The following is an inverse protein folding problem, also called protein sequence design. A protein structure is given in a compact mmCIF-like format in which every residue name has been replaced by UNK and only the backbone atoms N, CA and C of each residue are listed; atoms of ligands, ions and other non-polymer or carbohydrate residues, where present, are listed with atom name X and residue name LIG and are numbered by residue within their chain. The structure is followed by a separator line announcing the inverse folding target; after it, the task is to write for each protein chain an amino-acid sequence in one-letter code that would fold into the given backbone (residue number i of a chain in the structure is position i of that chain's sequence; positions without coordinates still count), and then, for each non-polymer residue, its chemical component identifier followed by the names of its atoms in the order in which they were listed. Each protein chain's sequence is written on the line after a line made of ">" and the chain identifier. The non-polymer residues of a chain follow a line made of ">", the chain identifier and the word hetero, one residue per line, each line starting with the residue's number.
data_IF_974483161921
#
_entry.id   IF_974483161921
#
_cell.length_a   1.000
_cell.length_b   1.000
_cell.length_c   1.000
_cell.angle_alpha   90.00
_cell.angle_beta   90.00
_cell.angle_gamma   90.00
#
_symmetry.space_group_name_H-M   'P 1'
#
loop_
_entity.id
_entity.type
_entity.pdbx_description
1 polymer ?
#
# COMPACT_ATOMS: atom_id res chain seq x y z
N UNK A 1 -16.25 -107.26 31.83
CA UNK A 1 -14.63 -106.80 30.72
C UNK A 1 -13.31 -106.93 31.57
N UNK A 2 -12.67 -107.89 30.70
CA UNK A 2 -11.33 -108.14 31.31
C UNK A 2 -10.32 -106.83 30.83
N UNK A 3 -8.93 -106.47 32.17
CA UNK A 3 -8.22 -105.47 31.99
C UNK A 3 -7.96 -105.22 30.41
N UNK A 4 -7.54 -106.59 30.12
CA UNK A 4 -6.66 -106.32 28.77
C UNK A 4 -7.46 -105.19 27.95
N UNK A 5 -9.29 -105.39 27.80
CA UNK A 5 -9.99 -104.84 26.90
C UNK A 5 -10.00 -103.31 27.39
N UNK A 6 -10.30 -103.12 29.03
CA UNK A 6 -10.02 -101.44 29.25
C UNK A 6 -8.62 -100.92 28.87
N UNK A 7 -7.80 -101.80 28.92
CA UNK A 7 -6.35 -101.29 28.70
C UNK A 7 -5.92 -101.08 27.01
N UNK A 8 -6.68 -101.61 26.01
CA UNK A 8 -7.03 -101.90 24.88
C UNK A 8 -7.55 -99.66 24.51
N UNK A 9 -8.71 -99.90 24.93
CA UNK A 9 -9.64 -98.57 24.86
C UNK A 9 -8.84 -97.16 25.44
N UNK A 10 -8.33 -97.24 26.60
CA UNK A 10 -7.51 -96.26 27.08
C UNK A 10 -6.36 -95.85 25.98
N UNK A 11 -5.38 -97.07 25.66
CA UNK A 11 -4.41 -96.86 24.75
C UNK A 11 -5.36 -96.83 23.14
N UNK A 12 -5.88 -96.43 22.76
CA UNK A 12 -6.57 -96.04 21.72
C UNK A 12 -7.21 -95.01 21.84
N UNK A 13 -7.74 -94.33 23.16
CA UNK A 13 -7.98 -92.58 23.09
C UNK A 13 -6.65 -91.68 23.50
N UNK A 14 -5.52 -92.45 24.41
CA UNK A 14 -4.39 -91.59 24.39
C UNK A 14 -4.03 -91.83 23.24
N UNK A 15 -3.50 -92.64 22.16
CA UNK A 15 -3.17 -92.36 20.82
C UNK A 15 -3.74 -91.24 19.68
N UNK A 16 -5.14 -91.53 20.30
CA UNK A 16 -6.31 -90.66 19.32
C UNK A 16 -5.90 -88.69 19.96
N UNK A 17 -5.85 -89.01 21.02
CA UNK A 17 -5.54 -87.56 21.42
C UNK A 17 -4.05 -86.76 21.38
N UNK A 18 -2.83 -87.63 21.70
CA UNK A 18 -1.50 -87.13 20.80
C UNK A 18 -1.77 -87.00 19.92
N UNK A 19 -2.04 -87.98 18.84
CA UNK A 19 -2.30 -87.85 16.82
C UNK A 19 -2.63 -86.14 17.10
N UNK A 20 -4.29 -85.95 17.60
CA UNK A 20 -4.71 -84.78 17.28
C UNK A 20 -4.34 -83.41 17.07
N UNK A 21 -4.29 -83.80 18.90
CA UNK A 21 -2.99 -82.36 19.86
C UNK A 21 -1.77 -81.93 18.69
N UNK A 22 -1.21 -83.03 18.52
CA UNK A 22 0.12 -82.48 18.05
C UNK A 22 -0.16 -82.29 16.61
N UNK A 23 -0.82 -82.73 16.07
CA UNK A 23 -1.11 -82.22 14.45
C UNK A 23 -1.56 -81.23 14.48
N UNK A 24 -2.84 -81.13 15.00
CA UNK A 24 -3.63 -79.23 15.32
C UNK A 24 -2.25 -78.13 15.32
N UNK A 25 -1.56 -78.46 16.21
CA UNK A 25 -0.50 -77.54 16.63
C UNK A 25 0.68 -77.25 15.94
N UNK A 26 1.28 -79.00 14.78
CA UNK A 26 1.84 -78.62 14.14
C UNK A 26 1.70 -77.43 12.63
N UNK A 27 0.13 -77.73 12.75
CA UNK A 27 -0.40 -76.95 11.52
C UNK A 27 -0.79 -75.09 12.19
N UNK A 28 -0.82 -75.11 13.28
CA UNK A 28 -1.02 -73.68 13.85
C UNK A 28 0.67 -73.38 13.36
N UNK A 29 1.96 -73.75 14.01
CA UNK A 29 3.05 -73.72 13.81
C UNK A 29 3.30 -73.09 12.28
N UNK A 30 2.96 -74.25 11.43
CA UNK A 30 3.16 -73.86 9.85
C UNK A 30 2.15 -72.47 9.20
N UNK A 31 1.53 -72.11 9.70
CA UNK A 31 0.33 -71.59 9.59
C UNK A 31 1.28 -70.21 9.93
N UNK A 32 1.45 -70.50 11.04
CA UNK A 32 2.41 -68.92 11.99
C UNK A 32 3.69 -69.11 11.12
N UNK A 33 4.69 -69.42 10.64
CA UNK A 33 5.41 -69.39 9.79
C UNK A 33 5.26 -68.80 8.51
N UNK A 34 3.75 -69.13 7.96
CA UNK A 34 3.76 -68.97 6.76
C UNK A 34 3.55 -67.16 6.68
N UNK A 35 2.75 -66.65 7.85
CA UNK A 35 2.51 -65.24 8.09
C UNK A 35 3.44 -64.60 8.62
N UNK A 36 4.48 -65.29 9.13
CA UNK A 36 5.87 -63.73 9.53
C UNK A 36 6.24 -64.19 8.26
N UNK A 37 6.55 -65.16 7.26
CA UNK A 37 6.98 -64.95 5.96
C UNK A 37 6.65 -63.71 4.97
N UNK A 38 5.29 -63.95 5.16
CA UNK A 38 4.31 -62.51 4.27
C UNK A 38 4.32 -61.80 5.18
N UNK A 39 4.63 -62.15 6.47
CA UNK A 39 4.47 -60.27 6.74
C UNK A 39 6.28 -59.58 6.92
N UNK A 40 7.19 -60.57 6.80
CA UNK A 40 8.76 -59.87 6.15
C UNK A 40 8.59 -60.13 4.82
N UNK A 41 8.35 -60.41 3.84
CA UNK A 41 7.91 -60.19 2.57
C UNK A 41 7.31 -58.63 2.05
N UNK A 42 6.32 -58.33 3.42
CA UNK A 42 5.37 -57.27 3.06
C UNK A 42 6.11 -55.83 3.68
N UNK A 43 7.09 -56.01 4.89
CA UNK A 43 8.13 -55.16 5.05
C UNK A 43 8.89 -54.82 3.92
N UNK A 44 9.61 -55.56 3.39
CA UNK A 44 10.49 -55.41 2.89
C UNK A 44 10.04 -54.87 1.17
N UNK A 45 8.74 -55.40 0.92
CA UNK A 45 8.19 -54.96 -0.29
C UNK A 45 7.83 -53.17 -0.12
N UNK A 46 7.24 -53.19 1.14
CA UNK A 46 7.34 -51.57 1.74
C UNK A 46 8.38 -50.54 1.83
N UNK A 47 9.17 -51.05 2.63
CA UNK A 47 11.06 -50.28 2.47
C UNK A 47 11.41 -50.26 1.14
N UNK A 48 11.16 -51.21 0.38
CA UNK A 48 11.97 -51.12 -1.03
C UNK A 48 10.93 -49.93 -1.83
N UNK A 49 9.48 -50.29 -1.72
CA UNK A 49 9.08 -48.72 -2.49
C UNK A 49 8.72 -47.94 -2.07
N UNK A 50 9.29 -47.46 0.16
CA UNK A 50 9.34 -46.18 -0.01
C UNK A 50 10.61 -45.92 -0.44
N UNK A 51 11.73 -46.54 -0.32
CA UNK A 51 13.21 -45.85 -0.77
C UNK A 51 12.87 -45.75 -2.07
N UNK A 52 12.38 -46.47 -3.27
CA UNK A 52 12.46 -45.82 -4.33
C UNK A 52 11.95 -44.42 -4.69
N UNK A 53 10.65 -44.09 -3.89
CA UNK A 53 10.31 -42.99 -4.01
C UNK A 53 10.67 -41.86 -2.97
N UNK A 54 11.40 -42.17 -2.25
CA UNK A 54 12.65 -41.04 -1.12
C UNK A 54 13.69 -40.86 -1.99
N UNK A 55 13.73 -40.12 -3.41
CA UNK A 55 14.78 -39.76 -3.75
C UNK A 55 15.21 -38.33 -3.06
N UNK A 56 15.33 -38.51 -1.98
CA UNK A 56 15.85 -36.82 -0.80
C UNK A 56 17.19 -36.48 -1.61
N UNK A 57 17.89 -37.21 -2.04
CA UNK A 57 19.30 -36.76 -2.52
C UNK A 57 18.94 -36.13 -3.75
N UNK A 58 17.79 -36.38 -4.94
CA UNK A 58 17.33 -35.06 -5.57
C UNK A 58 16.98 -34.23 -5.49
N UNK A 59 15.69 -34.33 -4.33
CA UNK A 59 15.28 -33.23 -3.72
C UNK A 59 16.12 -32.18 -2.91
N UNK A 60 17.42 -32.53 -2.62
CA UNK A 60 18.44 -31.83 -1.76
C UNK A 60 18.82 -31.20 -2.42
N UNK A 61 19.60 -31.77 -3.97
CA UNK A 61 20.09 -31.00 -4.87
C UNK A 61 19.46 -29.94 -5.56
N UNK A 62 18.06 -30.55 -5.63
CA UNK A 62 16.83 -28.98 -6.40
C UNK A 62 17.12 -27.96 -5.64
N UNK A 63 16.69 -28.21 -4.33
CA UNK A 63 16.17 -27.55 -3.21
C UNK A 63 18.10 -26.62 -3.30
N UNK A 64 19.06 -27.36 -2.99
CA UNK A 64 20.80 -26.71 -2.98
C UNK A 64 20.44 -25.87 -4.07
N UNK A 65 20.23 -25.62 -5.47
CA UNK A 65 20.40 -25.40 -6.92
C UNK A 65 19.08 -24.08 -6.83
N UNK A 66 17.93 -23.83 -6.06
CA UNK A 66 16.98 -22.96 -6.17
C UNK A 66 17.53 -22.34 -5.09
N UNK A 67 17.96 -22.21 -3.61
CA UNK A 67 18.78 -21.67 -2.79
C UNK A 67 19.70 -20.56 -3.39
N UNK A 68 20.64 -21.46 -4.61
CA UNK A 68 21.72 -20.91 -5.02
C UNK A 68 20.94 -19.69 -6.33
N UNK A 69 20.02 -19.74 -6.90
CA UNK A 69 19.12 -18.69 -7.80
C UNK A 69 18.12 -17.78 -6.64
N UNK A 70 17.78 -18.35 -5.41
CA UNK A 70 17.21 -16.87 -4.65
C UNK A 70 18.34 -16.08 -4.61
N UNK A 71 19.34 -16.95 -3.94
CA UNK A 71 20.54 -15.46 -3.34
C UNK A 71 21.02 -14.92 -4.73
N UNK A 72 21.23 -15.33 -6.07
CA UNK A 72 21.16 -14.20 -7.05
C UNK A 72 20.86 -13.71 -7.19
N UNK A 73 19.66 -13.61 -7.53
CA UNK A 73 18.18 -12.60 -7.43
C UNK A 73 17.99 -11.81 -6.86
N UNK A 74 18.48 -12.17 -5.14
CA UNK A 74 18.20 -11.34 -3.73
C UNK A 74 19.83 -10.23 -4.31
N UNK A 75 21.04 -10.92 -4.77
CA UNK A 75 21.76 -9.89 -4.95
C UNK A 75 21.28 -8.89 -6.41
N UNK A 76 21.00 -9.04 -7.11
CA UNK A 76 20.81 -8.69 -8.68
C UNK A 76 19.54 -7.14 -8.01
N UNK A 77 18.60 -7.73 -7.27
CA UNK A 77 17.53 -6.75 -6.20
C UNK A 77 18.71 -5.74 -5.84
N UNK A 78 19.50 -5.96 -4.70
CA UNK A 78 20.66 -5.00 -4.05
C UNK A 78 21.13 -3.74 -5.21
N UNK A 79 21.38 -4.85 -6.05
CA UNK A 79 22.17 -4.01 -6.97
C UNK A 79 21.58 -2.60 -7.54
N UNK A 80 20.57 -3.25 -8.22
CA UNK A 80 19.20 -2.55 -8.75
C UNK A 80 18.81 -1.30 -8.11
N UNK A 81 18.36 -1.99 -6.55
CA UNK A 81 18.21 -0.89 -5.58
C UNK A 81 19.39 0.61 -5.62
N UNK A 82 20.66 0.19 -4.62
CA UNK A 82 21.61 1.11 -5.13
C UNK A 82 21.57 1.58 -6.26
N UNK A 83 21.73 1.55 -7.66
CA UNK A 83 21.78 2.15 -8.97
C UNK A 83 20.43 3.21 -8.72
N UNK A 84 19.33 2.84 -8.62
CA UNK A 84 18.17 3.09 -8.54
C UNK A 84 18.55 4.70 -7.16
N UNK A 85 18.83 4.36 -6.07
CA UNK A 85 19.00 5.53 -4.98
C UNK A 85 20.17 6.13 -5.51
N UNK A 86 21.23 5.80 -6.27
CA UNK A 86 22.55 6.69 -6.77
C UNK A 86 21.97 7.58 -8.28
N UNK A 87 20.80 7.35 -8.85
CA UNK A 87 20.17 7.73 -9.75
C UNK A 87 19.12 9.13 -9.32
N UNK A 88 18.47 8.34 -8.08
CA UNK A 88 17.96 9.40 -7.54
C UNK A 88 18.61 10.83 -7.04
N UNK A 89 19.24 10.59 -6.23
CA UNK A 89 20.76 11.23 -5.74
C UNK A 89 21.37 11.80 -6.82
N UNK A 90 21.63 11.04 -7.64
CA UNK A 90 21.89 12.72 -9.14
C UNK A 90 21.15 13.38 -9.67
N UNK A 91 19.68 12.83 -9.84
CA UNK A 91 18.91 13.77 -9.99
C UNK A 91 18.41 15.27 -9.21
N UNK A 92 18.30 14.72 -8.02
CA UNK A 92 17.92 15.42 -7.31
C UNK A 92 19.47 16.62 -7.10
N UNK A 93 20.76 16.01 -7.30
CA UNK A 93 22.47 17.22 -7.27
C UNK A 93 21.80 17.73 -8.47
N UNK A 94 21.22 17.28 -9.84
CA UNK A 94 21.09 17.80 -10.85
C UNK A 94 19.91 19.41 -10.51
N UNK A 95 18.64 19.17 -10.41
CA UNK A 95 17.79 19.51 -10.04
C UNK A 95 17.76 20.82 -9.06
N UNK A 96 18.89 20.34 -7.71
CA UNK A 96 19.26 21.79 -6.99
C UNK A 96 20.14 22.03 -7.76
N UNK A 97 21.38 22.00 -8.71
CA UNK A 97 22.06 22.71 -9.46
C UNK A 97 21.52 23.57 -10.10
N UNK A 98 19.95 23.03 -10.79
CA UNK A 98 19.75 23.81 -11.64
C UNK A 98 18.94 25.07 -10.88
N UNK A 99 18.41 24.94 -10.27
CA UNK A 99 17.58 25.80 -8.99
C UNK A 99 18.39 26.33 -8.23
N UNK A 100 19.18 27.30 -8.01
CA UNK A 100 19.47 28.77 -7.35
C UNK A 100 18.39 29.38 -6.26
N UNK A 101 17.42 28.39 -6.12
CA UNK A 101 16.34 28.91 -5.26
C UNK A 101 16.56 29.10 -3.58
N UNK A 102 17.52 30.28 -3.39
CA UNK A 102 17.53 30.55 -2.22
C UNK A 102 15.99 30.76 -1.28
N UNK A 103 15.63 30.61 -0.37
CA UNK A 103 14.67 30.81 0.29
C UNK A 103 13.86 32.55 0.35
N UNK A 104 15.10 33.11 -0.05
CA UNK A 104 14.75 34.86 -0.56
C UNK A 104 14.64 35.43 -1.53
N UNK A 105 14.41 34.17 -2.60
CA UNK A 105 13.93 34.90 -4.23
C UNK A 105 12.24 35.05 -4.02
N UNK A 106 11.50 36.38 -4.28
CA UNK A 106 10.33 36.53 -4.35
C UNK A 106 10.13 36.19 -5.88
N UNK A 107 9.05 35.54 -6.08
CA UNK A 107 8.93 34.74 -7.55
C UNK A 107 7.20 35.42 -8.10
N UNK A 108 7.42 35.78 -9.35
CA UNK A 108 6.45 36.36 -9.94
C UNK A 108 5.84 35.47 -10.89
N UNK A 109 4.84 34.73 -10.97
CA UNK A 109 4.01 33.46 -11.82
C UNK A 109 5.46 32.74 -12.59
N UNK A 110 5.52 32.23 -11.18
CA UNK A 110 6.98 31.14 -11.34
C UNK A 110 8.41 31.70 -11.81
N UNK A 111 8.19 32.64 -12.25
CA UNK A 111 10.03 33.69 -12.70
C UNK A 111 10.50 34.36 -11.13
N UNK A 112 12.06 33.97 -11.29
CA UNK A 112 12.24 34.76 -10.35
C UNK A 112 12.57 36.40 -10.53
N UNK A 113 11.64 37.09 -10.07
CA UNK A 113 12.14 38.19 -9.63
C UNK A 113 13.36 39.28 -9.37
N UNK A 114 14.06 39.54 -10.57
CA UNK A 114 14.97 40.29 -10.40
C UNK A 114 15.23 41.16 -9.28
N UNK A 115 16.32 41.39 -8.68
CA UNK A 115 16.14 42.81 -7.46
C UNK A 115 15.33 43.86 -7.82
N UNK A 116 15.97 44.38 -9.17
CA UNK A 116 15.95 45.82 -10.02
C UNK A 116 14.21 46.35 -10.32
N UNK A 117 13.71 44.99 -10.32
CA UNK A 117 12.29 44.97 -10.65
C UNK A 117 11.31 45.07 -9.74
N UNK A 118 11.59 44.98 -8.23
CA UNK A 118 10.59 45.27 -6.69
C UNK A 118 10.42 46.87 -6.94
N UNK A 119 10.75 48.12 -7.39
CA UNK A 119 10.22 49.00 -7.22
C UNK A 119 9.24 49.28 -8.58
N UNK A 120 9.71 48.78 -9.70
CA UNK A 120 8.26 48.99 -10.73
C UNK A 120 7.08 48.20 -9.96
N UNK A 121 7.08 46.79 -9.21
CA UNK A 121 6.23 46.30 -9.01
C UNK A 121 5.25 46.93 -7.61
N UNK A 122 5.97 47.64 -6.95
CA UNK A 122 5.07 48.29 -6.32
C UNK A 122 4.73 49.92 -6.93
N UNK A 123 5.00 50.52 -8.02
CA UNK A 123 4.10 51.16 -8.90
C UNK A 123 2.96 50.63 -9.75
N UNK A 124 3.18 49.58 -10.41
CA UNK A 124 2.15 48.65 -10.60
C UNK A 124 0.89 48.32 -9.67
N UNK A 125 1.29 48.19 -8.51
CA UNK A 125 0.43 47.77 -7.59
C UNK A 125 -0.35 49.23 -7.17
N UNK A 126 0.38 50.44 -6.77
CA UNK A 126 0.12 51.51 -6.64
C UNK A 126 -1.44 52.25 -7.89
N UNK A 127 -0.92 51.77 -8.99
CA UNK A 127 -1.51 51.93 -10.51
C UNK A 127 -2.82 51.16 -10.57
N UNK A 128 -3.07 49.90 -10.00
CA UNK A 128 -3.82 48.73 -9.76
C UNK A 128 -4.98 49.22 -8.75
N UNK A 129 -4.31 49.90 -7.65
CA UNK A 129 -5.18 50.29 -6.75
C UNK A 129 -6.15 51.31 -7.07
N UNK A 130 -4.76 52.08 -7.42
CA UNK A 130 -5.78 53.52 -8.63
C UNK A 130 -6.43 53.49 -9.89
N UNK A 131 -6.20 52.51 -10.47
CA UNK A 131 -7.31 52.05 -11.78
C UNK A 131 -8.48 51.57 -10.54
N UNK A 132 -8.51 50.77 -9.51
CA UNK A 132 -9.66 50.45 -9.33
C UNK A 132 -10.24 51.25 -8.48
N UNK A 133 -9.49 52.11 -7.90
CA UNK A 133 -10.49 53.43 -7.23
C UNK A 133 -11.47 54.27 -7.97
N UNK A 134 -10.91 54.39 -9.49
CA UNK A 134 -11.44 55.25 -10.52
C UNK A 134 -12.77 54.24 -10.84
N UNK A 135 -12.59 52.98 -10.95
CA UNK A 135 -13.42 52.02 -11.13
C UNK A 135 -14.13 52.09 -10.29
N UNK A 136 -14.10 51.90 -9.27
CA UNK A 136 -14.75 51.78 -8.10
C UNK A 136 -15.96 53.17 -8.09
N UNK A 137 -15.29 54.79 -8.36
CA UNK A 137 -15.63 55.87 -8.26
C UNK A 137 -17.27 55.58 -9.64
N UNK A 138 -16.89 55.12 -10.64
CA UNK A 138 -17.40 54.94 -11.84
C UNK A 138 -18.36 53.97 -11.95
N UNK A 139 -18.64 53.25 -10.90
CA UNK A 139 -19.42 52.14 -11.43
C UNK A 139 -20.34 52.03 -9.46
N UNK A 140 -19.65 53.24 -8.42
CA UNK A 140 -20.74 53.38 -7.82
C UNK A 140 -21.80 54.71 -7.99
N UNK A 141 -22.80 54.48 -7.90
CA UNK A 141 -23.57 55.54 -7.60
C UNK A 141 -22.97 56.42 -6.28
N UNK A 142 -22.82 58.03 -7.00
CA UNK A 142 -22.35 59.02 -6.07
C UNK A 142 -22.57 58.60 -4.48
N UNK A 143 -21.61 58.23 -3.86
CA UNK A 143 -21.93 57.86 -2.70
C UNK A 143 -22.76 59.08 -2.01
N UNK A 144 -23.85 58.90 -1.51
CA UNK A 144 -24.67 60.14 -1.29
C UNK A 144 -24.08 60.88 -0.27
N UNK A 145 -24.04 61.80 0.28
CA UNK A 145 -24.03 62.85 1.91
C UNK A 145 -24.01 61.54 2.68
N UNK A 146 -25.01 61.22 2.68
CA UNK A 146 -25.58 60.05 3.73
C UNK A 146 -24.93 58.72 3.61
N UNK A 147 -23.55 58.63 3.59
CA UNK A 147 -22.56 57.77 3.62
C UNK A 147 -21.22 58.32 4.35
N UNK A 148 -21.67 59.81 4.25
CA UNK A 148 -20.20 60.09 5.42
C UNK A 148 -20.67 60.82 6.99
N UNK A 149 -21.10 59.45 7.20
CA UNK A 149 -21.60 59.03 8.65
C UNK A 149 -23.13 59.55 8.87
N UNK A 150 -23.79 59.67 8.34
CA UNK A 150 -25.41 60.28 8.43
C UNK A 150 -26.08 59.48 8.03
N UNK A 151 -27.39 59.20 8.73
CA UNK A 151 -28.38 57.92 8.46
C UNK A 151 -29.54 59.14 7.47
N UNK A 152 -30.22 58.49 7.05
CA UNK A 152 -31.30 59.33 6.20
C UNK A 152 -32.83 60.36 7.13
N UNK A 153 -32.36 60.11 8.55
CA UNK A 153 -32.86 61.17 9.55
C UNK A 153 -31.66 61.95 9.72
N UNK A 154 -30.36 62.36 9.42
CA UNK A 154 -29.38 63.49 10.03
C UNK A 154 -28.78 62.97 11.36
N UNK A 155 -28.35 61.47 11.63
CA UNK A 155 -28.01 61.16 13.09
C UNK A 155 -26.80 60.43 12.58
N UNK A 156 -25.54 60.34 13.44
CA UNK A 156 -24.41 59.91 13.14
C UNK A 156 -24.43 58.25 12.88
N UNK A 157 -24.14 57.70 12.09
CA UNK A 157 -23.69 56.11 12.20
C UNK A 157 -23.21 55.51 13.52
N UNK A 158 -23.60 54.62 13.99
CA UNK A 158 -23.22 53.59 15.28
C UNK A 158 -21.74 52.88 14.23
N UNK A 159 -21.19 52.49 14.67
CA UNK A 159 -20.20 51.26 13.64
C UNK A 159 -20.85 50.07 13.40
N UNK A 160 -22.15 49.23 14.30
CA UNK A 160 -22.69 48.47 13.34
C UNK A 160 -23.26 49.02 12.23
N UNK A 161 -23.87 49.99 12.87
CA UNK A 161 -25.20 50.72 11.27
C UNK A 161 -24.62 50.98 10.20
N UNK A 162 -23.33 51.13 10.33
CA UNK A 162 -22.12 51.61 9.28
C UNK A 162 -21.60 50.32 8.31
N UNK A 163 -21.70 49.32 9.16
CA UNK A 163 -21.20 47.94 8.36
C UNK A 163 -22.65 47.18 8.01
N UNK A 164 -23.68 47.09 8.41
CA UNK A 164 -24.93 47.00 8.09
C UNK A 164 -25.37 47.83 6.91
N UNK A 165 -25.12 49.23 6.56
CA UNK A 165 -25.18 49.32 5.38
C UNK A 165 -24.07 49.43 4.40
N UNK A 166 -22.72 48.79 4.26
CA UNK A 166 -22.22 48.79 3.87
C UNK A 166 -22.21 47.33 2.96
N UNK A 167 -22.32 46.45 3.83
CA UNK A 167 -23.09 44.81 3.69
C UNK A 167 -24.45 44.95 3.21
N UNK A 168 -25.15 45.91 2.82
CA UNK A 168 -26.70 45.91 2.69
C UNK A 168 -26.75 46.80 0.97
N UNK A 169 -25.28 47.60 0.83
CA UNK A 169 -25.61 48.18 -0.40
C UNK A 169 -25.41 47.27 -1.95
N UNK A 170 -26.25 46.69 -2.62
CA UNK A 170 -26.12 46.43 -3.23
C UNK A 170 -24.82 46.37 -4.67
N UNK A 171 -24.35 47.82 -4.45
CA UNK A 171 -23.41 48.30 -5.15
C UNK A 171 -22.29 47.45 -4.18
N UNK A 172 -21.88 47.48 -3.06
CA UNK A 172 -20.80 46.94 -2.33
C UNK A 172 -20.91 45.36 -2.64
N UNK A 173 -21.51 44.62 -2.76
CA UNK A 173 -21.78 43.42 -2.91
C UNK A 173 -21.66 42.63 -3.80
N UNK A 174 -22.37 43.91 -5.11
CA UNK A 174 -21.79 43.28 -6.58
C UNK A 174 -20.84 43.58 -6.96
N UNK A 175 -19.80 44.63 -6.26
CA UNK A 175 -17.94 44.48 -6.21
C UNK A 175 -17.84 43.97 -5.88
N UNK A 176 -17.95 43.46 -4.11
CA UNK A 176 -17.12 42.89 -3.97
C UNK A 176 -17.37 40.81 -4.70
N UNK A 177 -18.46 40.38 -5.52
CA UNK A 177 -19.08 39.57 -5.95
C UNK A 177 -18.21 39.35 -7.18
N UNK A 178 -17.82 40.24 -8.14
CA UNK A 178 -17.39 40.74 -9.71
C UNK A 178 -15.58 40.40 -8.30
N UNK A 179 -14.91 41.04 -7.94
CA UNK A 179 -13.58 40.59 -7.56
C UNK A 179 -13.81 39.10 -6.84
N UNK A 180 -14.17 38.51 -6.25
CA UNK A 180 -14.31 37.40 -5.94
C UNK A 180 -14.50 35.76 -7.56
N UNK A 181 -15.29 36.54 -8.56
CA UNK A 181 -15.11 36.10 -9.67
C UNK A 181 -13.55 36.07 -10.47
N UNK A 182 -13.22 37.33 -10.29
CA UNK A 182 -11.91 37.58 -10.95
C UNK A 182 -11.05 36.56 -10.02
N UNK A 183 -11.37 36.90 -8.77
CA UNK A 183 -10.29 35.65 -8.39
C UNK A 183 -10.38 34.28 -8.26
N UNK A 184 -11.49 33.89 -8.63
CA UNK A 184 -11.46 32.11 -9.26
C UNK A 184 -11.09 31.86 -10.15
N UNK A 185 -11.20 32.84 -10.75
CA UNK A 185 -10.87 32.96 -13.00
C UNK A 185 -9.81 32.66 -12.44
N UNK A 186 -8.55 33.39 -12.00
CA UNK A 186 -7.62 33.46 -11.79
C UNK A 186 -6.88 31.92 -11.21
N UNK A 187 -7.13 31.63 -9.68
CA UNK A 187 -6.90 29.95 -9.38
C UNK A 187 -7.55 29.22 -10.06
N UNK A 188 -8.60 28.97 -10.78
CA UNK A 188 -8.86 27.76 -11.95
C UNK A 188 -7.96 27.73 -12.80
N UNK A 189 -7.46 29.17 -13.61
CA UNK A 189 -6.72 29.31 -14.89
C UNK A 189 -5.33 28.25 -14.15
N UNK A 190 -4.78 28.68 -13.21
CA UNK A 190 -4.00 28.38 -12.06
C UNK A 190 -3.90 26.83 -11.58
N UNK A 191 -4.84 26.39 -11.56
CA UNK A 191 -4.91 24.78 -11.22
C UNK A 191 -5.29 23.73 -12.35
N UNK A 192 -5.19 24.53 -13.98
CA UNK A 192 -5.37 24.19 -15.37
C UNK A 192 -4.53 24.34 -15.78
N UNK A 193 -3.46 24.50 -15.13
CA UNK A 193 -2.42 24.66 -15.94
C UNK A 193 -1.50 25.62 -17.03
N UNK A 194 -2.94 26.68 -17.14
CA UNK A 194 -2.25 27.35 -18.32
C UNK A 194 -0.99 28.02 -17.92
N UNK A 195 -0.82 28.72 -16.49
CA UNK A 195 0.39 29.12 -16.18
C UNK A 195 1.70 28.12 -16.13
N UNK A 196 1.56 26.83 -16.22
CA UNK A 196 2.99 25.78 -15.67
C UNK A 196 3.45 25.28 -16.83
N UNK A 197 4.58 25.69 -17.58
CA UNK A 197 5.38 24.81 -17.71
C UNK A 197 6.61 26.11 -17.12
#
# INVERSE_FOLDING_TARGET
>A
MSWMEQRSIFQGRFDALNQTDTQGDAQKIKQLNAQYQQLNNDILAYLTTKAQNNNLSGLLTENGELQKQIQHLTKVQDQMKVDVESAVAREDLLRSRNAKITPHHLFLMDRPVRKGMIPYLWVIAILFIGVGLVIFKMTAPVLSENMLGRNEYGNPYTLFGLLGSMLGSKAVLGSLLGAAIVVIIFLSLRIAGVFGK
#
